data_IF_657062660069
#
_entry.id   IF_657062660069
#
_cell.length_a   1.000
_cell.length_b   1.000
_cell.length_c   1.000
_cell.angle_alpha   90.00
_cell.angle_beta   90.00
_cell.angle_gamma   90.00
#
_symmetry.space_group_name_H-M   'P 1'
#
loop_
_entity.id
_entity.type
_entity.pdbx_description
1 polymer ?
#
# COMPACT_ATOMS: atom_id res chain seq x y z
N UNK A 1 4.15 17.25 86.49
CA UNK A 1 4.24 15.88 85.34
C UNK A 1 3.53 16.86 84.12
N UNK A 2 4.83 17.04 83.12
CA UNK A 2 5.00 17.05 82.12
C UNK A 2 5.94 15.83 81.30
N UNK A 3 4.73 15.98 80.13
CA UNK A 3 4.73 14.97 79.00
C UNK A 3 6.12 14.88 78.38
N UNK A 4 6.81 14.07 78.03
CA UNK A 4 7.51 14.01 76.81
C UNK A 4 6.90 13.83 75.63
N UNK A 5 6.93 14.21 74.88
CA UNK A 5 6.70 14.19 72.81
C UNK A 5 7.81 13.53 72.31
N UNK A 6 7.69 12.67 72.20
CA UNK A 6 9.06 11.97 71.08
C UNK A 6 8.02 12.28 69.84
N UNK A 7 8.63 13.19 68.78
CA UNK A 7 8.29 13.48 67.70
C UNK A 7 9.20 11.98 66.25
N UNK A 8 7.86 11.48 66.29
CA UNK A 8 7.78 10.46 65.10
C UNK A 8 7.74 11.20 63.52
N UNK A 9 8.69 11.61 62.75
CA UNK A 9 8.89 12.27 61.79
C UNK A 9 8.52 10.81 60.26
N UNK A 10 7.42 10.66 59.55
CA UNK A 10 7.33 9.50 59.03
C UNK A 10 8.11 10.03 57.21
N UNK A 11 9.22 9.16 57.26
CA UNK A 11 9.99 9.33 56.07
C UNK A 11 8.81 9.10 54.55
N UNK A 12 7.95 9.98 53.85
CA UNK A 12 7.31 9.79 52.93
C UNK A 12 7.98 9.60 51.54
N UNK A 13 8.49 8.21 51.63
CA UNK A 13 9.25 8.29 50.26
C UNK A 13 8.19 7.84 48.98
N UNK A 14 7.95 9.44 48.06
CA UNK A 14 6.82 8.78 47.26
C UNK A 14 7.84 8.02 45.74
N UNK A 15 7.15 6.46 45.57
CA UNK A 15 7.74 5.29 44.62
C UNK A 15 6.93 6.25 43.63
N UNK A 16 7.61 6.84 42.65
CA UNK A 16 7.35 7.25 41.60
C UNK A 16 7.65 5.80 40.53
N UNK A 17 6.64 5.05 40.89
CA UNK A 17 6.53 3.36 39.66
C UNK A 17 6.17 4.13 37.83
N UNK A 18 7.22 4.52 37.43
CA UNK A 18 6.83 4.83 36.00
C UNK A 18 7.09 3.17 35.05
N UNK A 19 5.62 3.29 35.24
CA UNK A 19 4.76 2.08 34.80
C UNK A 19 5.66 2.16 32.82
N UNK A 20 6.98 1.72 32.59
CA UNK A 20 7.26 1.87 31.25
C UNK A 20 6.77 0.49 30.96
N UNK A 21 5.53 1.62 30.23
CA UNK A 21 4.51 0.59 29.00
C UNK A 21 5.56 0.11 27.74
N UNK A 22 6.35 -1.28 28.13
CA UNK A 22 7.08 -1.59 26.92
C UNK A 22 6.24 -1.62 25.82
N UNK A 23 5.75 -1.17 24.76
CA UNK A 23 5.87 -1.28 23.37
C UNK A 23 6.92 -2.22 22.85
N UNK A 24 6.01 -3.87 22.73
CA UNK A 24 6.62 -4.59 22.10
C UNK A 24 6.69 -5.10 20.70
N UNK A 25 7.80 -4.87 20.05
CA UNK A 25 8.02 -5.14 18.38
C UNK A 25 7.82 -6.47 18.21
N UNK A 26 6.99 -6.79 17.68
CA UNK A 26 6.22 -8.14 16.84
C UNK A 26 7.17 -8.36 15.60
N UNK A 27 7.55 -9.78 15.83
CA UNK A 27 8.46 -10.20 14.24
C UNK A 27 6.88 -11.22 13.56
N UNK A 28 6.62 -10.12 12.46
CA UNK A 28 5.89 -10.62 11.08
C UNK A 28 6.45 -12.11 10.32
N UNK A 29 6.19 -12.72 9.77
CA UNK A 29 6.32 -13.57 9.12
C UNK A 29 5.67 -13.72 7.43
N UNK A 30 6.02 -13.39 6.30
CA UNK A 30 5.43 -13.50 5.35
C UNK A 30 5.96 -14.58 4.00
N UNK A 31 5.46 -15.47 3.87
CA UNK A 31 5.55 -16.26 2.96
C UNK A 31 5.39 -15.80 1.18
N UNK A 32 6.30 -15.78 0.47
CA UNK A 32 5.72 -15.32 -1.16
C UNK A 32 6.74 -16.38 -1.99
N UNK A 33 5.46 -17.08 -2.64
CA UNK A 33 6.15 -17.75 -3.98
C UNK A 33 6.04 -16.91 -5.13
N UNK A 34 6.75 -16.49 -5.92
CA UNK A 34 7.10 -16.07 -6.88
C UNK A 34 7.71 -17.52 -8.35
N UNK A 35 5.99 -17.18 -9.23
CA UNK A 35 6.01 -18.15 -10.11
C UNK A 35 5.10 -17.38 -11.44
N UNK A 36 5.49 -18.14 -12.44
CA UNK A 36 5.03 -17.68 -13.63
C UNK A 36 3.25 -17.87 -13.45
N UNK A 37 2.37 -17.05 -13.86
CA UNK A 37 0.98 -16.97 -14.04
C UNK A 37 -0.14 -16.62 -15.20
N UNK A 38 -0.87 -17.06 -15.53
CA UNK A 38 -1.35 -16.75 -16.78
C UNK A 38 -2.60 -15.61 -16.33
N UNK A 39 -2.55 -14.36 -16.77
CA UNK A 39 -3.58 -13.22 -16.47
C UNK A 39 -4.01 -12.75 -17.86
N UNK A 40 -5.56 -12.99 -17.52
CA UNK A 40 -6.36 -11.89 -19.05
C UNK A 40 -6.67 -10.51 -18.89
N UNK A 41 -5.83 -9.81 -19.87
CA UNK A 41 -6.36 -8.24 -19.46
C UNK A 41 -6.74 -7.86 -21.25
N UNK A 42 -7.84 -6.70 -21.54
CA UNK A 42 -7.30 -6.12 -22.85
C UNK A 42 -7.58 -7.42 -24.05
N UNK A 43 -8.41 -8.62 -23.51
CA UNK A 43 -9.09 -9.46 -23.97
C UNK A 43 -8.27 -10.74 -24.84
N UNK A 44 -6.89 -10.71 -23.85
CA UNK A 44 -5.79 -11.38 -23.64
C UNK A 44 -4.89 -11.89 -23.04
N UNK A 45 -4.59 -13.35 -22.75
CA UNK A 45 -4.16 -13.61 -21.74
C UNK A 45 -2.64 -14.23 -22.16
N UNK A 46 -1.69 -13.79 -21.20
CA UNK A 46 -0.39 -13.60 -20.90
C UNK A 46 0.25 -14.05 -19.67
N UNK A 47 1.79 -14.87 -19.97
CA UNK A 47 2.47 -15.17 -18.84
C UNK A 47 2.90 -13.98 -18.32
N UNK A 48 2.46 -13.81 -16.83
CA UNK A 48 3.45 -12.57 -16.07
C UNK A 48 4.08 -13.60 -14.74
N UNK A 49 5.05 -12.54 -14.42
CA UNK A 49 5.83 -12.77 -12.96
C UNK A 49 4.33 -12.32 -11.98
N UNK A 50 4.40 -12.94 -10.75
CA UNK A 50 3.40 -13.21 -9.81
C UNK A 50 3.96 -13.58 -8.48
N UNK A 51 3.42 -12.71 -7.48
CA UNK A 51 3.70 -13.70 -5.77
C UNK A 51 2.58 -13.86 -5.61
N UNK A 52 2.51 -15.18 -5.13
CA UNK A 52 1.11 -15.97 -4.45
C UNK A 52 0.22 -15.99 -5.82
N UNK A 53 0.63 -15.85 -7.12
CA UNK A 53 -0.68 -16.14 -8.12
C UNK A 53 -1.75 -14.16 -8.43
N UNK A 54 -0.84 -13.41 -7.34
CA UNK A 54 -1.66 -12.01 -7.60
C UNK A 54 -1.06 -10.99 -8.09
N UNK A 55 -2.08 -10.03 -8.84
CA UNK A 55 -1.41 -9.00 -9.47
C UNK A 55 -2.23 -7.99 -9.48
N UNK A 56 -2.09 -6.75 -8.75
CA UNK A 56 -0.54 -6.61 -7.77
C UNK A 56 -0.44 -7.84 -6.85
N UNK A 57 0.97 -7.92 -6.10
CA UNK A 57 1.21 -8.60 -5.02
C UNK A 57 0.31 -8.55 -4.08
N UNK A 58 0.89 -9.67 -2.68
CA UNK A 58 0.33 -9.32 -1.36
C UNK A 58 1.05 -8.14 -0.55
N UNK A 59 -0.35 -7.48 0.09
CA UNK A 59 -0.07 -6.51 0.83
C UNK A 59 0.49 -7.40 2.27
N UNK A 60 1.79 -6.40 3.19
CA UNK A 60 2.47 -6.04 3.74
C UNK A 60 1.73 -5.49 4.55
N UNK A 61 1.10 -5.97 6.11
CA UNK A 61 0.86 -5.34 7.07
C UNK A 61 1.20 -5.28 8.02
N UNK A 62 1.60 -4.16 8.84
CA UNK A 62 2.33 -4.13 10.13
C UNK A 62 1.91 -3.29 11.03
N UNK A 63 3.01 -2.68 12.07
CA UNK A 63 2.61 -1.58 13.27
C UNK A 63 4.14 -1.03 12.79
N UNK A 64 4.47 0.24 13.46
CA UNK A 64 5.46 0.78 13.46
C UNK A 64 6.51 0.25 14.31
N UNK A 65 7.30 -0.06 14.49
CA UNK A 65 8.67 -0.68 15.15
C UNK A 65 8.74 -2.02 15.48
N UNK A 66 7.64 -2.85 14.40
CA UNK A 66 7.68 -4.04 13.74
C UNK A 66 8.92 -4.57 13.23
N UNK A 67 9.44 -5.96 13.43
CA UNK A 67 10.27 -6.50 12.85
C UNK A 67 9.33 -7.76 11.60
N UNK A 68 9.76 -7.39 10.26
CA UNK A 68 8.85 -7.99 8.82
C UNK A 68 10.26 -9.33 8.14
N UNK A 69 9.87 -10.41 8.31
CA UNK A 69 10.85 -11.79 7.98
C UNK A 69 9.99 -12.09 6.65
N UNK A 70 10.51 -11.61 5.19
CA UNK A 70 9.58 -12.04 3.97
C UNK A 70 10.16 -13.51 3.62
N UNK A 71 9.88 -14.76 3.44
CA UNK A 71 10.45 -15.63 2.63
C UNK A 71 10.00 -16.04 1.28
N UNK A 72 11.01 -15.71 0.31
CA UNK A 72 10.94 -15.55 -0.93
C UNK A 72 11.13 -16.72 -1.47
N UNK A 73 10.03 -17.55 -2.24
CA UNK A 73 10.35 -18.77 -2.86
C UNK A 73 10.24 -18.84 -4.41
N UNK A 74 11.70 -18.54 -4.90
CA UNK A 74 11.73 -18.10 -6.25
C UNK A 74 11.33 -19.52 -7.36
N UNK A 75 9.62 -19.94 -8.07
CA UNK A 75 9.53 -20.82 -8.29
C UNK A 75 10.06 -20.32 -10.16
N UNK A 76 9.33 -19.23 -10.52
CA UNK A 76 9.93 -18.90 -11.98
C UNK A 76 11.31 -19.32 -12.57
N UNK A 77 10.84 -19.23 -13.56
CA UNK A 77 12.71 -19.49 -14.43
C UNK A 77 13.44 -17.81 -14.69
N UNK A 78 13.52 -16.97 -13.74
CA UNK A 78 13.82 -15.52 -13.76
C UNK A 78 14.63 -15.45 -12.37
N UNK A 79 15.52 -14.42 -12.71
CA UNK A 79 16.35 -14.25 -11.24
C UNK A 79 15.34 -13.21 -11.11
N UNK A 80 15.09 -12.85 -9.69
CA UNK A 80 14.55 -11.28 -9.25
C UNK A 80 14.98 -11.03 -7.60
N UNK A 81 15.07 -9.82 -7.72
CA UNK A 81 15.45 -9.10 -6.45
C UNK A 81 14.28 -8.15 -6.24
N UNK A 82 13.78 -8.20 -4.89
CA UNK A 82 13.15 -6.94 -4.26
C UNK A 82 13.48 -6.56 -3.43
N UNK A 83 12.83 -4.73 -3.81
CA UNK A 83 13.01 -3.85 -2.62
C UNK A 83 11.95 -3.68 -2.21
N UNK A 84 12.29 -2.83 -0.91
CA UNK A 84 11.16 -2.45 0.10
C UNK A 84 11.65 -0.90 0.40
N UNK A 85 11.13 0.06 -1.31
CA UNK A 85 11.11 0.95 -0.94
C UNK A 85 10.63 2.13 0.55
N UNK A 86 11.26 2.76 0.73
CA UNK A 86 10.75 3.69 1.46
C UNK A 86 11.22 3.33 3.44
N UNK A 87 11.68 1.81 3.40
CA UNK A 87 12.33 1.50 4.53
C UNK A 87 13.99 1.96 4.94
N UNK A 88 14.25 2.45 5.95
CA UNK A 88 15.88 2.82 6.33
C UNK A 88 16.56 1.35 5.71
N UNK A 89 17.68 1.54 5.34
CA UNK A 89 18.48 0.77 4.21
C UNK A 89 19.36 -0.42 5.12
N UNK A 90 19.02 -1.12 6.10
CA UNK A 90 19.18 -1.86 7.24
C UNK A 90 18.75 -3.01 6.63
N UNK A 91 17.96 -3.33 5.70
CA UNK A 91 17.58 -4.27 4.77
C UNK A 91 18.61 -5.72 4.65
N UNK A 92 18.54 -6.78 5.10
CA UNK A 92 20.07 -7.70 5.10
C UNK A 92 19.66 -8.49 3.70
N UNK A 93 20.43 -8.13 2.92
CA UNK A 93 20.19 -9.20 1.23
C UNK A 93 19.37 -7.93 0.60
N UNK A 94 19.07 -7.06 0.85
CA UNK A 94 18.59 -6.02 -0.09
C UNK A 94 18.84 -5.98 -1.69
N UNK A 95 20.06 -6.09 -1.85
CA UNK A 95 20.95 -6.46 -2.96
C UNK A 95 21.06 -8.03 -3.39
N UNK A 96 20.52 -8.83 -2.74
CA UNK A 96 20.16 -10.56 -3.12
C UNK A 96 19.31 -10.29 -4.43
N UNK A 97 20.14 -10.99 -5.43
CA UNK A 97 19.44 -11.75 -6.56
C UNK A 97 19.07 -12.98 -6.20
N UNK A 98 17.68 -13.31 -6.19
CA UNK A 98 16.98 -15.25 -6.07
C UNK A 98 17.22 -15.42 -7.38
N UNK A 99 17.94 -16.49 -7.47
CA UNK A 99 17.77 -17.44 -8.56
C UNK A 99 16.50 -18.62 -8.73
N UNK A 100 16.25 -18.53 -10.09
CA UNK A 100 15.47 -19.83 -10.44
C UNK A 100 15.82 -21.00 -9.26
N UNK A 101 14.73 -21.72 -8.83
CA UNK A 101 14.32 -22.47 -7.48
C UNK A 101 15.28 -22.40 -5.93
N UNK A 102 15.57 -21.13 -6.09
CA UNK A 102 16.49 -21.16 -5.28
C UNK A 102 14.97 -19.66 -3.71
N UNK A 103 15.63 -20.13 -2.74
CA UNK A 103 14.79 -18.72 -1.37
C UNK A 103 15.88 -17.83 -1.24
N UNK A 104 15.03 -17.21 -0.68
CA UNK A 104 15.81 -16.09 0.39
C UNK A 104 14.99 -15.16 1.31
N UNK A 105 15.20 -15.26 2.36
CA UNK A 105 14.85 -14.51 3.47
C UNK A 105 14.94 -12.81 3.72
N UNK A 106 14.06 -11.90 3.38
CA UNK A 106 14.49 -10.61 3.94
C UNK A 106 13.61 -10.50 5.22
N UNK A 107 15.20 -9.61 6.08
CA UNK A 107 14.84 -9.30 7.84
C UNK A 107 14.60 -7.71 7.50
N UNK A 108 13.56 -6.99 7.87
CA UNK A 108 13.07 -6.46 7.25
C UNK A 108 12.62 -5.23 8.99
N UNK A 109 13.80 -4.54 9.67
CA UNK A 109 13.50 -4.30 11.11
C UNK A 109 12.74 -2.66 10.85
N UNK A 110 11.49 -1.82 10.94
CA UNK A 110 11.08 -0.93 10.39
C UNK A 110 11.44 0.27 12.27
N UNK A 111 11.60 1.30 11.52
CA UNK A 111 12.17 2.83 12.83
C UNK A 111 10.96 3.17 12.97
N UNK A 112 10.91 4.43 12.45
CA UNK A 112 9.43 5.33 12.66
C UNK A 112 9.06 5.55 11.82
N UNK A 113 9.15 5.04 10.31
CA UNK A 113 8.15 4.62 9.41
C UNK A 113 6.83 4.53 9.35
N UNK A 114 5.80 5.84 9.31
CA UNK A 114 4.24 5.31 9.46
C UNK A 114 3.11 5.48 8.20
N UNK A 115 2.05 4.90 7.69
CA UNK A 115 1.64 5.02 6.89
C UNK A 115 1.24 4.03 5.82
N UNK A 116 1.57 4.65 4.55
CA UNK A 116 2.71 3.59 3.41
C UNK A 116 3.16 3.79 2.70
N UNK A 117 4.05 2.62 2.47
CA UNK A 117 5.12 2.39 1.91
C UNK A 117 4.96 1.16 0.44
N UNK A 118 5.74 0.85 -0.41
CA UNK A 118 5.89 -0.06 -1.60
C UNK A 118 6.48 -1.25 -1.25
N UNK A 119 6.42 -2.18 -2.20
CA UNK A 119 7.62 -2.98 -2.23
C UNK A 119 7.37 -3.71 -3.87
N UNK A 120 8.82 -3.66 -4.56
CA UNK A 120 8.52 -4.21 -5.92
C UNK A 120 9.87 -5.11 -6.31
N UNK A 121 9.98 -5.95 -7.35
CA UNK A 121 10.88 -6.20 -8.35
C UNK A 121 12.07 -5.07 -8.56
N UNK A 122 13.20 -4.95 -8.43
CA UNK A 122 14.35 -4.19 -8.86
C UNK A 122 14.02 -3.54 -10.79
N UNK A 123 14.23 -4.85 -11.44
CA UNK A 123 14.28 -5.00 -12.40
C UNK A 123 13.34 -4.08 -13.13
N UNK A 124 13.15 -3.10 -14.15
CA UNK A 124 11.98 -2.86 -14.51
C UNK A 124 10.85 -3.46 -14.98
N UNK A 125 11.41 -4.49 -15.86
CA UNK A 125 10.26 -5.49 -16.41
C UNK A 125 9.49 -6.29 -15.60
N UNK A 126 10.33 -6.54 -14.66
CA UNK A 126 9.71 -7.51 -13.43
C UNK A 126 8.71 -6.68 -12.60
N UNK A 127 9.21 -5.49 -12.34
CA UNK A 127 8.44 -4.39 -11.71
C UNK A 127 7.05 -4.05 -11.86
N UNK A 128 6.58 -3.93 -13.32
CA UNK A 128 5.40 -3.93 -14.03
C UNK A 128 4.30 -5.11 -13.44
N UNK A 129 4.73 -6.08 -13.01
CA UNK A 129 3.81 -6.73 -12.44
C UNK A 129 3.82 -7.52 -10.85
N UNK A 130 5.40 -7.41 -10.66
CA UNK A 130 5.68 -8.08 -9.01
C UNK A 130 5.81 -6.53 -8.66
N UNK A 131 4.83 -6.43 -7.76
CA UNK A 131 5.31 -4.81 -6.91
C UNK A 131 3.29 -5.34 -6.16
N UNK A 132 3.77 -4.52 -4.67
CA UNK A 132 2.84 -4.66 -3.66
C UNK A 132 2.85 -3.70 -2.67
N UNK A 133 1.61 -3.66 -1.86
CA UNK A 133 1.54 -2.39 -0.70
C UNK A 133 2.42 -2.90 0.38
N UNK A 134 2.92 -2.04 1.14
CA UNK A 134 3.58 -1.90 2.30
C UNK A 134 2.72 -1.43 3.34
N UNK A 135 2.01 -1.64 4.66
CA UNK A 135 1.01 -0.58 4.86
C UNK A 135 1.55 -0.99 6.87
N UNK A 136 2.08 0.49 7.29
CA UNK A 136 2.48 0.43 8.41
C UNK A 136 1.48 0.93 9.32
N UNK A 137 1.07 0.65 10.08
CA UNK A 137 0.10 1.58 11.44
C UNK A 137 0.72 1.64 12.32
N UNK A 138 -0.25 2.46 13.14
CA UNK A 138 0.45 2.92 14.60
C UNK A 138 0.82 2.18 15.53
N UNK A 139 1.34 2.41 16.40
CA UNK A 139 1.44 1.13 17.05
C UNK A 139 -0.06 0.92 18.32
N UNK A 140 -0.02 -0.05 18.54
CA UNK A 140 -1.47 -0.58 19.31
C UNK A 140 -1.51 0.48 20.63
N UNK A 141 -2.86 0.98 20.07
CA UNK A 141 -3.68 2.40 21.20
C UNK A 141 -2.45 3.55 21.27
N UNK A 142 -1.93 3.48 19.83
CA UNK A 142 -1.41 5.24 19.31
C UNK A 142 -2.47 5.77 18.65
N UNK A 143 -3.16 7.01 18.39
CA UNK A 143 -4.44 7.67 18.40
C UNK A 143 -3.26 7.87 16.79
N UNK A 144 -4.44 7.88 15.47
CA UNK A 144 -3.83 8.49 14.08
C UNK A 144 -3.71 10.36 14.72
N UNK A 145 -2.81 10.91 14.14
CA UNK A 145 -3.26 12.64 14.12
C UNK A 145 -3.81 13.70 13.67
N UNK A 146 -4.71 12.45 13.00
CA UNK A 146 -6.25 12.77 12.27
C UNK A 146 -7.56 12.19 12.85
N UNK A 147 -8.58 12.04 12.57
CA UNK A 147 -9.70 11.41 12.92
C UNK A 147 -9.50 9.88 12.34
N UNK A 148 -10.11 8.95 13.55
CA UNK A 148 -9.73 7.51 13.27
C UNK A 148 -10.42 7.27 12.05
N UNK A 149 -9.78 6.87 11.17
CA UNK A 149 -11.06 6.24 9.75
C UNK A 149 -11.52 4.64 10.29
N UNK A 150 -12.66 4.54 9.58
CA UNK A 150 -13.35 3.06 9.89
C UNK A 150 -12.86 2.03 9.51
N UNK A 151 -12.14 2.13 8.20
CA UNK A 151 -11.31 1.52 7.26
C UNK A 151 -10.42 2.24 6.51
N UNK A 152 -9.11 1.31 5.95
CA UNK A 152 -8.74 1.72 5.16
C UNK A 152 -8.50 1.13 3.56
N UNK A 153 -8.35 1.59 2.82
CA UNK A 153 -8.26 0.91 1.62
C UNK A 153 -7.19 1.16 0.81
N UNK A 154 -6.12 0.07 0.31
CA UNK A 154 -5.50 0.50 -0.42
C UNK A 154 -5.41 0.37 -2.53
N UNK A 155 -5.13 1.45 -2.59
CA UNK A 155 -5.90 1.46 -4.09
C UNK A 155 -3.86 1.47 -4.97
N UNK A 156 -3.52 0.83 -6.13
CA UNK A 156 -2.39 0.44 -6.56
C UNK A 156 -2.58 0.94 -8.02
N UNK A 157 -1.93 1.85 -8.58
CA UNK A 157 -2.09 2.21 -9.93
C UNK A 157 -1.12 1.45 -10.53
N UNK A 158 -1.59 0.91 -11.53
CA UNK A 158 -0.31 0.27 -12.48
C UNK A 158 -0.31 -0.02 -13.59
N UNK A 159 0.44 -0.67 -14.37
CA UNK A 159 0.15 -0.73 -15.51
C UNK A 159 -0.03 -2.02 -16.00
N UNK A 160 0.00 -2.18 -17.41
CA UNK A 160 -0.54 -3.61 -18.31
C UNK A 160 0.36 -3.59 -19.83
N UNK A 161 0.99 -4.35 -20.37
CA UNK A 161 1.41 -4.68 -22.07
C UNK A 161 0.84 -5.82 -22.42
N UNK A 162 0.51 -5.59 -23.44
CA UNK A 162 0.33 -6.32 -23.97
C UNK A 162 0.84 -7.70 -24.56
N UNK A 163 2.50 -7.83 -24.90
CA UNK A 163 4.00 -8.26 -24.86
C UNK A 163 3.89 -8.77 -23.47
N UNK A 164 4.15 -10.20 -23.37
CA UNK A 164 4.81 -10.48 -22.24
C UNK A 164 6.33 -10.05 -21.86
N UNK A 165 6.63 -8.98 -20.57
CA UNK A 165 7.78 -8.74 -20.24
C UNK A 165 8.70 -9.37 -19.90
N UNK A 166 9.97 -9.51 -20.34
CA UNK A 166 11.11 -10.48 -19.61
C UNK A 166 12.62 -9.78 -19.62
N UNK A 167 13.61 -10.50 -18.85
CA UNK A 167 15.19 -9.68 -19.15
C UNK A 167 15.43 -9.30 -20.72
N UNK A 168 14.65 -10.30 -21.86
CA UNK A 168 15.19 -10.39 -23.04
C UNK A 168 14.58 -8.92 -23.65
N UNK A 169 13.80 -8.79 -23.48
CA UNK A 169 12.82 -7.39 -23.68
C UNK A 169 12.38 -6.04 -22.87
N UNK A 170 13.32 -6.29 -21.82
CA UNK A 170 13.36 -5.09 -20.78
C UNK A 170 13.12 -3.19 -21.59
N UNK A 171 13.90 -3.38 -22.57
CA UNK A 171 13.06 -2.10 -23.51
C UNK A 171 11.83 -1.66 -23.09
N UNK A 172 11.05 -2.73 -23.49
CA UNK A 172 9.48 -2.41 -23.38
C UNK A 172 8.70 -1.44 -22.39
N UNK A 173 9.29 -2.25 -21.43
CA UNK A 173 9.42 -1.41 -19.76
C UNK A 173 10.58 -0.56 -19.64
N UNK A 174 10.72 0.37 -19.86
CA UNK A 174 9.62 1.53 -18.90
C UNK A 174 9.19 2.57 -20.33
N UNK A 175 8.91 1.94 -21.83
CA UNK A 175 7.92 2.27 -22.75
C UNK A 175 7.07 2.39 -22.71
N UNK A 176 5.56 2.69 -23.39
CA UNK A 176 4.08 3.05 -23.01
C UNK A 176 3.56 1.32 -23.06
N UNK A 177 2.95 1.41 -21.86
CA UNK A 177 2.12 0.53 -21.79
C UNK A 177 0.87 0.68 -22.01
N UNK A 178 0.20 -0.70 -22.88
CA UNK A 178 -1.15 -0.40 -23.40
C UNK A 178 -2.42 0.01 -22.67
N UNK A 179 -2.53 -0.31 -21.13
CA UNK A 179 -3.11 0.22 -20.20
C UNK A 179 -2.76 0.29 -19.06
N UNK A 180 -3.65 1.44 -18.40
CA UNK A 180 -3.73 1.11 -16.84
C UNK A 180 -4.26 0.54 -16.33
N UNK A 181 -4.39 -0.03 -14.65
CA UNK A 181 -5.50 -0.38 -14.22
C UNK A 181 -5.39 0.45 -13.02
N UNK A 182 -6.25 -0.08 -12.03
CA UNK A 182 -6.55 0.25 -10.84
C UNK A 182 -6.57 -0.95 -9.72
N UNK A 183 -5.92 -1.59 -8.90
CA UNK A 183 -5.75 -2.72 -8.27
C UNK A 183 -5.50 -3.75 -9.22
N UNK A 184 -4.87 -4.12 -10.32
CA UNK A 184 -4.57 -5.01 -11.62
C UNK A 184 -5.78 -5.05 -12.63
N UNK A 185 -7.21 -3.74 -12.24
CA UNK A 185 -7.91 -3.73 -13.24
C UNK A 185 -8.05 -3.05 -14.10
N UNK A 186 -8.25 -3.24 -15.46
CA UNK A 186 -8.16 -2.13 -16.17
C UNK A 186 -9.51 -1.20 -16.53
N UNK A 187 -10.40 -1.33 -16.17
CA UNK A 187 -11.75 -1.32 -16.02
C UNK A 187 -12.34 -0.97 -17.38
N UNK A 188 -12.95 -0.07 -17.74
CA UNK A 188 -14.44 -0.11 -19.15
C UNK A 188 -13.69 0.77 -19.95
N UNK A 189 -12.85 1.38 -20.22
CA UNK A 189 -12.27 2.40 -21.58
C UNK A 189 -11.63 1.74 -22.31
N UNK A 190 -11.15 0.77 -22.06
CA UNK A 190 -10.36 -0.08 -22.96
C UNK A 190 -11.37 -1.13 -24.43
N UNK A 191 -12.35 -0.91 -24.19
CA UNK A 191 -13.03 -1.31 -25.24
C UNK A 191 -13.08 -3.60 -25.09
N UNK A 192 -13.10 -3.95 -24.04
CA UNK A 192 -12.68 -5.52 -23.23
C UNK A 192 -13.99 -5.81 -22.96
N UNK A 193 -14.79 -6.38 -23.19
CA UNK A 193 -16.04 -6.79 -22.85
C UNK A 193 -15.77 -7.65 -21.02
N UNK A 194 -15.00 -8.51 -21.38
CA UNK A 194 -14.48 -9.29 -20.24
C UNK A 194 -13.34 -8.70 -19.24
N UNK A 195 -12.89 -7.78 -19.26
CA UNK A 195 -12.32 -6.75 -18.43
C UNK A 195 -12.97 -6.54 -17.37
N UNK A 196 -12.62 -6.59 -16.15
CA UNK A 196 -12.59 -6.35 -14.79
C UNK A 196 -12.69 -5.04 -14.09
N UNK A 197 -13.52 -4.14 -13.27
CA UNK A 197 -13.21 -2.83 -12.62
C UNK A 197 -13.34 -2.68 -11.36
N UNK A 198 -12.40 -2.65 -10.87
CA UNK A 198 -12.25 -2.44 -9.79
C UNK A 198 -13.00 -1.88 -8.43
N UNK A 199 -13.98 -1.81 -7.54
CA UNK A 199 -15.50 -1.52 -6.81
C UNK A 199 -14.76 -1.26 -5.32
N UNK A 200 -14.85 -0.34 -4.58
CA UNK A 200 -14.67 -0.09 -3.20
C UNK A 200 -16.41 0.50 -3.05
N UNK A 201 -16.49 -0.04 -1.79
CA UNK A 201 -17.81 0.01 -0.76
C UNK A 201 -17.45 0.89 -0.33
N UNK A 202 -18.41 2.08 0.00
CA UNK A 202 -18.47 2.93 1.25
C UNK A 202 -19.70 2.88 1.75
N UNK A 203 -20.11 3.24 3.23
CA UNK A 203 -20.67 3.81 3.75
C UNK A 203 -21.00 5.69 3.94
N UNK A 204 -22.21 6.34 3.81
CA UNK A 204 -22.66 7.22 3.89
C UNK A 204 -22.26 8.38 5.23
N UNK A 205 -21.79 9.23 5.06
CA UNK A 205 -20.55 9.60 6.07
C UNK A 205 -19.69 9.45 7.32
N UNK A 206 -19.28 7.70 6.87
CA UNK A 206 -17.94 7.24 6.92
C UNK A 206 -16.75 8.17 6.47
N UNK A 207 -15.84 7.76 7.24
CA UNK A 207 -14.28 8.03 7.18
C UNK A 207 -13.27 7.59 6.71
N UNK A 208 -12.83 6.83 5.22
CA UNK A 208 -11.81 6.67 5.11
C UNK A 208 -10.28 7.16 4.63
N UNK A 209 -9.33 5.93 4.97
CA UNK A 209 -8.20 6.27 4.76
C UNK A 209 -7.83 5.30 3.68
N UNK A 210 -7.43 6.28 2.06
CA UNK A 210 -7.75 5.73 1.13
C UNK A 210 -5.65 5.71 0.85
N UNK A 211 -5.02 4.86 0.40
CA UNK A 211 -4.11 4.40 0.26
C UNK A 211 -3.31 4.50 -0.75
N UNK A 212 -2.88 5.77 -1.70
CA UNK A 212 -2.85 5.15 -3.24
C UNK A 212 -1.49 5.42 -3.39
N UNK A 213 -0.84 3.97 -4.25
CA UNK A 213 0.46 3.99 -4.55
C UNK A 213 0.61 4.34 -6.21
N UNK A 214 1.57 4.70 -6.56
CA UNK A 214 1.55 4.83 -7.98
C UNK A 214 2.99 4.14 -8.34
N UNK A 215 2.77 2.85 -9.25
CA UNK A 215 3.41 1.71 -9.31
C UNK A 215 3.66 1.73 -10.66
N UNK A 216 3.18 2.65 -11.33
CA UNK A 216 3.56 3.33 -13.25
C UNK A 216 5.26 3.68 -13.26
N UNK A 217 6.03 2.90 -13.73
CA UNK A 217 7.47 2.99 -13.81
C UNK A 217 7.70 3.70 -14.35
N UNK A 218 7.15 4.98 -15.32
CA UNK A 218 7.78 5.55 -16.42
C UNK A 218 6.26 6.92 -16.09
N UNK A 219 5.16 6.80 -15.82
CA UNK A 219 4.47 7.90 -15.80
C UNK A 219 3.79 8.88 -14.48
N UNK A 220 3.56 9.59 -14.45
CA UNK A 220 3.13 10.73 -13.52
C UNK A 220 1.67 11.03 -13.51
N UNK A 221 0.76 9.80 -12.26
CA UNK A 221 -0.66 9.86 -12.81
C UNK A 221 -1.25 10.71 -12.09
N UNK A 222 -2.71 11.18 -12.51
CA UNK A 222 -3.55 12.00 -12.41
C UNK A 222 -4.66 11.13 -11.42
N UNK A 223 -4.80 11.21 -10.27
CA UNK A 223 -6.28 10.10 -9.73
C UNK A 223 -7.20 10.99 -8.92
N UNK A 224 -8.28 10.47 -9.27
CA UNK A 224 -9.36 11.67 -8.28
C UNK A 224 -11.19 10.55 -8.18
N UNK A 225 -11.23 10.94 -7.15
CA UNK A 225 -13.37 10.06 -7.15
C UNK A 225 -13.99 11.24 -7.63
N UNK A 226 -14.45 11.00 -8.49
CA UNK A 226 -16.31 12.09 -8.66
C UNK A 226 -17.01 12.38 -8.14
N UNK A 227 -16.95 13.91 -7.97
CA UNK A 227 -17.36 14.63 -7.10
C UNK A 227 -17.13 14.11 -5.48
N UNK A 228 -16.36 13.77 -5.23
CA UNK A 228 -15.56 13.39 -4.00
C UNK A 228 -13.73 14.51 -3.35
N UNK A 229 -13.66 15.04 -2.64
CA UNK A 229 -12.79 15.84 -2.01
C UNK A 229 -11.61 14.56 -0.91
N UNK A 230 -10.66 14.90 -1.69
CA UNK A 230 -9.41 14.10 -0.77
C UNK A 230 -8.75 15.06 0.43
N UNK A 231 -8.45 14.43 1.48
CA UNK A 231 -8.01 15.01 2.36
C UNK A 231 -6.61 14.74 2.34
N UNK A 232 -4.80 15.02 1.98
CA UNK A 232 -4.04 13.99 2.32
C UNK A 232 -4.00 14.30 3.79
N UNK A 233 -3.19 13.31 4.42
CA UNK A 233 -2.38 13.05 5.33
C UNK A 233 -1.44 11.88 5.95
N UNK A 234 -0.72 11.72 4.75
CA UNK A 234 0.59 11.17 5.07
C UNK A 234 1.13 10.90 3.19
N UNK A 235 2.23 10.75 3.33
CA UNK A 235 2.44 10.18 2.22
C UNK A 235 4.47 9.82 2.13
N UNK A 236 4.56 8.33 1.41
CA UNK A 236 6.12 7.73 1.64
C UNK A 236 5.95 7.72 3.09
N UNK A 237 5.16 6.95 3.58
CA UNK A 237 5.67 6.46 4.85
C UNK A 237 5.79 7.42 6.19
N UNK A 238 5.34 8.63 6.12
CA UNK A 238 4.93 9.49 7.36
C UNK A 238 3.91 10.05 6.82
N UNK A 239 3.27 10.71 8.10
CA UNK A 239 2.20 12.07 8.14
C UNK A 239 3.11 13.54 7.50
N UNK A 240 1.69 13.67 7.62
CA UNK A 240 1.96 15.68 6.38
C UNK A 240 1.01 16.46 7.16
N UNK A 241 1.18 17.54 6.61
CA UNK A 241 -0.08 18.82 7.45
C UNK A 241 -1.76 18.16 6.43
N UNK A 242 -2.67 18.56 6.73
CA UNK A 242 -3.48 18.20 6.26
C UNK A 242 -3.78 19.05 5.64
N UNK A 243 -3.89 18.41 3.78
CA UNK A 243 -4.19 19.49 2.89
C UNK A 243 -4.96 18.67 2.03
N UNK A 244 -6.36 19.67 1.49
CA UNK A 244 -7.43 19.45 0.76
C UNK A 244 -7.24 19.55 -0.92
N UNK A 245 -7.64 18.74 -1.23
CA UNK A 245 -7.49 18.71 -3.05
C UNK A 245 -8.99 17.81 -3.58
N UNK A 246 -9.04 17.96 -4.87
CA UNK A 246 -10.26 17.29 -5.47
C UNK A 246 -9.51 15.89 -6.57
N UNK A 247 -8.09 15.69 -6.64
CA UNK A 247 -7.04 15.11 -7.37
C UNK A 247 -5.92 15.17 -6.94
N UNK A 248 -5.45 14.53 -7.14
CA UNK A 248 -3.98 13.79 -6.67
C UNK A 248 -2.80 13.63 -8.09
N UNK A 249 -1.83 14.28 -7.67
CA UNK A 249 -0.86 14.61 -8.68
C UNK A 249 0.52 13.50 -8.11
N UNK A 250 0.38 11.59 -8.71
CA UNK A 250 1.35 10.94 -8.20
C UNK A 250 3.01 11.21 -9.10
N UNK A 251 3.76 11.67 -8.90
CA UNK A 251 5.24 11.16 -9.44
C UNK A 251 5.48 9.07 -9.63
N UNK A 252 5.90 8.90 -10.73
CA UNK A 252 6.30 7.00 -10.22
C UNK A 252 6.96 6.85 -8.82
N UNK A 253 6.42 5.94 -8.55
CA UNK A 253 7.07 5.56 -7.03
C UNK A 253 6.38 6.10 -5.86
N UNK A 254 6.10 6.92 -6.09
CA UNK A 254 5.09 8.25 -5.17
C UNK A 254 4.07 7.13 -4.27
N UNK A 255 3.53 7.63 -2.94
CA UNK A 255 2.67 7.07 -2.24
C UNK A 255 2.08 8.05 -1.39
N UNK A 256 0.86 8.32 -1.74
CA UNK A 256 -0.01 9.63 -0.80
C UNK A 256 -1.28 8.93 -0.34
N UNK A 257 -1.59 8.76 1.27
CA UNK A 257 -2.21 8.74 1.82
C UNK A 257 -3.55 9.80 2.06
N UNK A 258 -4.82 9.58 1.90
CA UNK A 258 -5.62 10.30 1.83
C UNK A 258 -7.09 10.02 2.40
N UNK A 259 -7.47 11.20 3.27
CA UNK A 259 -9.01 10.79 4.07
C UNK A 259 -9.97 11.25 2.76
N UNK A 260 -10.77 10.13 2.83
CA UNK A 260 -12.01 10.47 1.88
C UNK A 260 -13.70 10.31 3.25
N UNK A 261 -14.18 11.26 3.02
CA UNK A 261 -15.36 11.46 3.50
C UNK A 261 -16.53 11.24 2.33
N UNK A 262 -17.37 9.98 2.23
CA UNK A 262 -18.25 9.31 1.25
C UNK A 262 -19.80 10.83 1.80
N UNK A 263 -19.68 12.12 1.26
CA UNK A 263 -20.70 12.87 1.41
C UNK A 263 -21.48 13.05 0.25
N UNK A 264 -22.11 12.69 -0.82
CA UNK A 264 -22.93 12.35 -2.04
C UNK A 264 -23.54 11.73 -1.52
N UNK A 265 -24.59 11.93 -3.18
CA UNK A 265 -25.77 11.34 -3.10
C UNK A 265 -25.59 9.56 -2.82
N UNK A 266 -26.36 8.48 -2.41
CA UNK A 266 -25.86 7.34 -2.70
C UNK A 266 -26.09 6.72 -4.31
N UNK A 267 -25.19 5.89 -4.51
CA UNK A 267 -25.12 5.98 -5.83
C UNK A 267 -23.23 5.29 -6.16
N UNK A 268 -23.10 5.08 -7.10
CA UNK A 268 -22.00 4.98 -7.62
C UNK A 268 -21.30 5.88 -8.42
N UNK A 269 -19.63 6.31 -8.03
CA UNK A 269 -19.02 7.55 -8.44
C UNK A 269 -17.42 6.88 -9.17
N UNK A 270 -17.12 7.47 -10.19
CA UNK A 270 -15.84 7.10 -10.94
C UNK A 270 -14.92 7.28 -10.00
N UNK A 271 -13.91 6.42 -9.60
CA UNK A 271 -12.73 6.50 -9.65
C UNK A 271 -11.78 6.77 -10.64
N UNK A 272 -11.36 7.68 -11.11
CA UNK A 272 -10.34 7.48 -12.27
C UNK A 272 -9.14 7.57 -12.32
N UNK A 273 -8.02 7.09 -12.57
CA UNK A 273 -6.62 7.21 -12.80
C UNK A 273 -6.56 7.47 -14.09
N UNK A 274 -5.26 8.73 -14.49
CA UNK A 274 -5.01 8.80 -15.83
C UNK A 274 -3.50 9.53 -15.99
N UNK A 275 -2.48 9.16 -17.27
CA UNK A 275 -1.18 9.44 -17.14
C UNK A 275 -1.52 11.04 -17.34
N UNK A 276 -0.27 12.04 -17.24
CA UNK A 276 -0.20 13.57 -17.34
C UNK A 276 -0.11 13.56 -18.62
N UNK A 277 0.66 12.36 -19.44
CA UNK A 277 0.88 12.78 -21.00
C UNK A 277 -0.57 12.73 -21.91
N UNK A 278 -1.70 12.15 -20.79
CA UNK A 278 -3.07 12.22 -21.72
C UNK A 278 -3.55 10.54 -21.90
N UNK A 279 -2.30 9.90 -22.51
CA UNK A 279 -2.47 8.74 -22.96
C UNK A 279 -3.55 7.71 -22.91
N UNK A 280 -3.68 7.18 -21.37
CA UNK A 280 -4.57 6.04 -21.61
C UNK A 280 -5.36 6.60 -19.93
N UNK A 281 -6.52 6.29 -19.90
CA UNK A 281 -7.49 6.22 -18.39
C UNK A 281 -8.00 4.95 -18.43
N UNK A 282 -7.97 4.36 -16.79
CA UNK A 282 -8.55 3.49 -15.96
C UNK A 282 -9.36 4.15 -15.23
N UNK A 283 -10.30 2.99 -14.81
CA UNK A 283 -11.49 3.86 -14.37
C UNK A 283 -11.54 2.05 -12.83
N UNK A 284 -12.41 2.93 -11.70
CA UNK A 284 -13.38 2.01 -11.11
C UNK A 284 -13.97 2.88 -10.29
N UNK A 285 -15.13 2.03 -9.59
CA UNK A 285 -16.18 2.32 -8.84
C UNK A 285 -16.13 2.66 -7.36
N UNK A 286 -16.42 3.84 -7.11
CA UNK A 286 -16.73 3.58 -5.68
C UNK A 286 -18.40 4.00 -5.87
N UNK A 287 -18.65 2.78 -4.57
CA UNK A 287 -20.04 2.00 -4.57
C UNK A 287 -20.46 2.37 -2.85
N UNK A 288 -21.47 3.14 -3.02
CA UNK A 288 -22.80 3.49 -1.48
C UNK A 288 -22.85 1.94 -1.14
N UNK A 289 -23.03 1.74 -0.11
CA UNK A 289 -23.84 1.02 0.41
C UNK A 289 -25.25 1.20 0.75
N UNK A 290 -26.02 0.83 1.01
CA UNK A 290 -27.53 0.81 0.85
C UNK A 290 -28.24 0.25 2.40
N UNK A 291 -26.76 -0.05 3.16
CA UNK A 291 -27.47 -0.69 4.62
C UNK A 291 -28.35 0.74 5.44
N UNK A 292 -29.58 0.53 5.06
CA UNK A 292 -30.60 0.94 5.80
C UNK A 292 -30.59 0.58 7.53
N UNK A 293 -29.87 1.56 8.19
CA UNK A 293 -29.83 0.57 9.88
C UNK A 293 -31.60 0.80 10.36
N UNK A 294 -32.39 0.13 9.99
CA UNK A 294 -33.50 0.13 10.44
C UNK A 294 -33.25 0.43 12.43
N UNK A 295 -33.74 1.59 12.56
CA UNK A 295 -33.78 2.09 14.07
C UNK A 295 -35.07 1.71 14.27
#
# INVERSE_FOLDING_TARGET
MGSEKQGFIWLSGLLFLNIFVLSTADVHYYEFSLQESPFTKLCSTKIILALNGSFPGPEIRVRRGDTVSVHVHNQANYAVSLDWEGVEDTIEGSNNTIQPGRNFTYNIELGDEIGTLRWHATSAWAAATVHGAFVILPVANEDYPFPAPTSDQTIILGEWFREELTEANQTIAPGSADAYTINGHPGETYGCSNDTTFEMQVDYQGLYLVRVINAVANETMLFDIEKHRLTIVGQNGTYTNRSFTSSLTLAPGQVIDVLLCPNQNVGRYYITARSSSGRHITNGILRYTTTTTSF
#
